data_IF_528052762734
#
_entry.id   IF_528052762734
#
_cell.length_a   1.000
_cell.length_b   1.000
_cell.length_c   1.000
_cell.angle_alpha   90.00
_cell.angle_beta   90.00
_cell.angle_gamma   90.00
#
_symmetry.space_group_name_H-M   'P 1'
#
loop_
_entity.id
_entity.type
_entity.pdbx_description
1 polymer ?
#
# COMPACT_ATOMS: atom_id res chain seq x y z
N UNK A 1 -16.37 5.34 29.64
CA UNK A 1 -16.77 6.13 28.24
C UNK A 1 -17.31 4.92 27.76
N UNK A 2 -18.79 5.52 26.86
CA UNK A 2 -19.38 4.45 26.03
C UNK A 2 -18.59 4.23 25.03
N UNK A 3 -18.86 2.92 24.21
CA UNK A 3 -18.27 2.32 23.14
C UNK A 3 -18.71 3.61 21.74
N UNK A 4 -19.22 4.02 21.80
CA UNK A 4 -19.70 4.77 20.95
C UNK A 4 -19.07 5.95 20.43
N UNK A 5 -18.53 7.09 22.28
CA UNK A 5 -17.60 7.92 22.48
C UNK A 5 -16.01 7.27 22.31
N UNK A 6 -15.58 6.49 22.11
CA UNK A 6 -14.37 5.96 21.65
C UNK A 6 -14.22 5.31 19.90
N UNK A 7 -15.58 5.45 19.22
CA UNK A 7 -15.44 5.08 18.02
C UNK A 7 -15.51 5.97 17.43
N UNK A 8 -16.29 7.52 17.85
CA UNK A 8 -16.52 8.87 17.24
C UNK A 8 -15.13 9.76 17.59
N UNK A 9 -14.47 9.25 18.60
CA UNK A 9 -13.02 9.97 18.88
C UNK A 9 -12.07 9.57 18.46
N UNK A 10 -11.83 7.71 18.09
CA UNK A 10 -10.79 7.37 16.26
C UNK A 10 -10.84 7.94 15.36
N UNK A 11 -12.34 7.78 14.79
CA UNK A 11 -12.51 8.80 14.07
C UNK A 11 -12.08 10.39 13.55
N UNK A 12 -12.28 11.08 14.64
CA UNK A 12 -11.88 12.03 14.45
C UNK A 12 -10.49 12.39 14.37
N UNK A 13 -9.83 11.22 15.31
CA UNK A 13 -8.07 11.32 15.33
C UNK A 13 -7.63 11.32 13.92
N UNK A 14 -7.95 9.66 13.32
CA UNK A 14 -7.76 9.66 12.15
C UNK A 14 -8.33 9.73 10.66
N UNK A 15 -9.20 10.41 10.76
CA UNK A 15 -9.70 11.06 9.59
C UNK A 15 -10.34 10.25 8.67
N UNK A 16 -10.41 9.02 9.15
CA UNK A 16 -10.83 7.72 8.23
C UNK A 16 -10.26 6.33 8.80
N UNK A 17 -11.17 5.64 7.91
CA UNK A 17 -10.13 3.94 8.73
C UNK A 17 -9.24 3.68 7.68
N UNK A 18 -8.76 3.90 6.39
CA UNK A 18 -7.75 3.20 5.58
C UNK A 18 -6.97 4.37 5.14
N UNK A 19 -5.57 3.94 4.96
CA UNK A 19 -4.45 4.69 4.66
C UNK A 19 -3.64 4.06 3.74
N UNK A 20 -2.86 5.15 2.97
CA UNK A 20 -2.37 4.50 1.59
C UNK A 20 -0.59 4.63 2.48
N UNK A 21 0.18 3.43 2.67
CA UNK A 21 1.58 3.23 2.76
C UNK A 21 2.43 3.60 1.64
N UNK A 22 3.51 4.18 1.57
CA UNK A 22 4.37 4.18 0.49
C UNK A 22 5.21 3.08 1.21
N UNK A 23 5.70 2.06 -0.06
CA UNK A 23 6.01 1.29 0.72
C UNK A 23 7.57 1.06 -0.02
N UNK A 24 8.17 1.98 -0.38
CA UNK A 24 9.40 2.32 -1.28
C UNK A 24 10.24 3.47 -0.41
N UNK A 25 11.13 4.03 0.37
CA UNK A 25 11.49 5.23 0.37
C UNK A 25 12.34 5.82 -0.73
N UNK A 26 11.21 6.68 -0.91
CA UNK A 26 11.61 8.06 -2.53
C UNK A 26 12.18 9.25 -1.96
N UNK A 27 13.98 9.39 -1.60
CA UNK A 27 14.70 10.66 -0.85
C UNK A 27 15.26 11.27 -2.15
N UNK A 28 15.29 11.03 -3.43
CA UNK A 28 15.58 11.85 -4.20
C UNK A 28 15.16 11.53 -5.49
N UNK A 29 15.81 12.35 -6.64
CA UNK A 29 15.08 11.77 -8.08
C UNK A 29 15.70 10.77 -8.64
N UNK A 30 16.59 10.36 -8.26
CA UNK A 30 17.06 8.76 -9.21
C UNK A 30 16.03 7.64 -8.36
N UNK A 31 15.48 7.67 -7.09
CA UNK A 31 14.72 7.14 -6.59
C UNK A 31 13.05 7.07 -7.14
N UNK A 32 12.48 8.46 -7.89
CA UNK A 32 11.45 9.16 -8.28
C UNK A 32 11.29 8.25 -9.65
N UNK A 33 13.04 7.88 -10.27
CA UNK A 33 13.12 7.74 -11.65
C UNK A 33 13.07 6.30 -11.55
N UNK A 34 13.10 5.32 -10.32
CA UNK A 34 13.14 4.50 -10.36
C UNK A 34 11.70 3.90 -9.80
N UNK A 35 10.98 4.45 -9.17
CA UNK A 35 9.87 4.01 -8.84
C UNK A 35 8.94 4.31 -9.99
N UNK A 36 9.26 5.39 -10.82
CA UNK A 36 8.34 5.87 -11.97
C UNK A 36 9.05 5.39 -13.16
N UNK A 37 8.32 6.25 -14.56
CA UNK A 37 9.01 6.21 -15.77
C UNK A 37 10.76 7.11 -15.82
N UNK A 38 11.39 6.26 -16.01
CA UNK A 38 11.58 5.29 -17.44
C UNK A 38 12.05 3.91 -16.31
N UNK A 39 12.12 4.07 -15.27
CA UNK A 39 12.46 2.59 -14.52
C UNK A 39 11.47 1.38 -14.56
N UNK A 40 10.02 1.99 -14.15
CA UNK A 40 8.94 1.31 -14.36
C UNK A 40 8.43 0.68 -15.97
N UNK A 41 8.75 1.48 -16.99
CA UNK A 41 9.03 1.19 -18.32
C UNK A 41 9.71 0.03 -18.98
N UNK A 42 11.00 0.41 -18.05
CA UNK A 42 11.76 -0.84 -18.15
C UNK A 42 11.92 -2.43 -17.66
N UNK A 43 10.55 -2.36 -17.12
CA UNK A 43 10.35 -3.90 -16.44
C UNK A 43 9.16 -4.57 -17.56
N UNK A 44 10.45 -5.73 -18.11
CA UNK A 44 9.33 -6.31 -18.83
C UNK A 44 8.23 -7.30 -17.67
N UNK A 45 6.91 -7.36 -17.34
CA UNK A 45 5.97 -7.34 -16.88
C UNK A 45 6.18 -9.06 -17.36
N UNK A 46 6.45 -10.14 -16.50
CA UNK A 46 6.63 -11.82 -16.66
C UNK A 46 5.17 -12.11 -16.11
N UNK A 47 4.21 -12.51 -16.99
CA UNK A 47 2.60 -12.72 -16.95
C UNK A 47 2.37 -13.50 -15.55
N UNK A 48 3.58 -14.81 -15.62
CA UNK A 48 3.44 -15.90 -14.08
C UNK A 48 3.51 -14.91 -13.36
N UNK A 49 4.97 -13.88 -12.95
CA UNK A 49 5.28 -13.73 -11.46
C UNK A 49 4.07 -12.44 -11.03
N UNK A 50 3.49 -12.00 -12.01
CA UNK A 50 2.36 -11.03 -12.03
C UNK A 50 1.04 -11.87 -11.54
N UNK A 51 0.38 -12.99 -11.74
CA UNK A 51 -0.58 -14.25 -11.59
C UNK A 51 -0.04 -14.46 -10.05
N UNK A 52 1.35 -14.63 -9.81
CA UNK A 52 1.39 -15.34 -8.21
C UNK A 52 1.61 -14.05 -7.38
N UNK A 53 1.77 -13.12 -7.69
CA UNK A 53 1.81 -11.58 -6.84
C UNK A 53 0.31 -11.10 -6.82
N UNK A 54 -0.09 -11.58 -7.74
CA UNK A 54 -2.03 -11.34 -7.56
C UNK A 54 -2.43 -12.37 -6.45
N UNK A 55 -2.38 -13.38 -6.53
CA UNK A 55 -2.72 -14.48 -5.91
C UNK A 55 -1.92 -14.51 -4.02
N UNK A 56 -1.18 -13.91 -3.91
CA UNK A 56 -0.38 -13.43 -2.35
C UNK A 56 -0.73 -12.26 -1.97
N UNK A 57 -1.06 -11.15 -2.80
CA UNK A 57 -2.15 -9.63 -2.56
C UNK A 57 -3.51 -10.39 -2.13
N UNK A 58 -4.01 -10.67 -3.21
CA UNK A 58 -5.68 -11.26 -2.62
C UNK A 58 -5.54 -11.70 -1.52
N UNK A 59 -4.70 -12.76 -0.81
CA UNK A 59 -4.91 -13.28 0.47
C UNK A 59 -4.98 -12.38 0.82
N UNK A 60 -5.78 -11.26 1.61
CA UNK A 60 -5.91 -10.60 2.53
C UNK A 60 -6.10 -11.23 3.58
N UNK A 61 -4.68 -10.80 4.53
CA UNK A 61 -3.86 -11.48 5.75
C UNK A 61 -5.45 -11.92 6.85
N UNK A 62 -5.83 -12.60 6.92
CA UNK A 62 -6.43 -13.87 7.85
C UNK A 62 -5.72 -14.03 8.82
N UNK A 63 -5.47 -13.11 9.81
CA UNK A 63 -5.25 -12.57 10.97
C UNK A 63 -4.15 -13.75 11.97
N UNK A 64 -3.44 -12.77 12.82
CA UNK A 64 -2.99 -12.69 13.47
C UNK A 64 -4.56 -12.01 14.72
#
# INVERSE_FOLDING_TARGET
MSNQEEARQMHKENQGELSTGIKTVVKNAKDLSLAYSPGVARRKANPEDVHQKTMQLSLIGKGE
#
